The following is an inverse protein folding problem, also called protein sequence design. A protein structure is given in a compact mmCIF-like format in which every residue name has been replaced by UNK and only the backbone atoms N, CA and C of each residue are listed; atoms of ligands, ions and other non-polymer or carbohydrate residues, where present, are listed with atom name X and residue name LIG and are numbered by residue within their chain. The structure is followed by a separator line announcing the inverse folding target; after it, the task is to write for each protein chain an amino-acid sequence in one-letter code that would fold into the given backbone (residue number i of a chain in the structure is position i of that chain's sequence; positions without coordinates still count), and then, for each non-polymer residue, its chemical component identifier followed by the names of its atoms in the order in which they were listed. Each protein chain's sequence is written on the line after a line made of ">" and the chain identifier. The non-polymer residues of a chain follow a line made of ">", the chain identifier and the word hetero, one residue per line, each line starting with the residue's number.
data_IF_917710019938
#
_entry.id   IF_917710019938
#
_cell.length_a   1.000
_cell.length_b   1.000
_cell.length_c   1.000
_cell.angle_alpha   90.00
_cell.angle_beta   90.00
_cell.angle_gamma   90.00
#
_symmetry.space_group_name_H-M   'P 1'
#
loop_
_entity.id
_entity.type
_entity.pdbx_description
1 polymer ?
#
# COMPACT_ATOMS: atom_id res chain seq x y z
N UNK A 1 -11.43 9.35 -13.85
CA UNK A 1 -10.67 8.39 -13.62
C UNK A 1 -11.28 6.83 -13.63
N UNK A 2 -10.92 5.85 -14.27
CA UNK A 2 -10.94 4.61 -14.11
C UNK A 2 -10.37 3.60 -14.31
N UNK A 3 -9.89 2.74 -13.28
CA UNK A 3 -8.62 2.15 -13.36
C UNK A 3 -8.92 0.69 -13.82
N UNK A 4 -8.43 -0.13 -14.88
CA UNK A 4 -8.99 -1.59 -15.24
C UNK A 4 -8.39 -2.51 -14.33
N UNK A 5 -7.02 -3.13 -13.33
CA UNK A 5 -6.68 -3.16 -11.95
C UNK A 5 -6.48 -2.62 -11.44
N UNK A 6 -6.90 -2.90 -10.12
CA UNK A 6 -6.59 -2.00 -8.97
C UNK A 6 -5.73 -3.50 -7.86
N UNK A 7 -4.96 -3.33 -7.20
CA UNK A 7 -4.24 -4.14 -6.00
C UNK A 7 -4.91 -3.22 -4.74
N UNK A 8 -4.99 -4.11 -3.46
CA UNK A 8 -5.39 -3.56 -2.52
C UNK A 8 -4.71 -4.15 -1.74
N UNK A 9 -3.23 -4.15 -1.15
CA UNK A 9 -2.40 -4.40 -0.28
C UNK A 9 -2.85 -4.26 0.73
N UNK A 10 -2.74 -5.51 1.73
CA UNK A 10 -2.73 -5.00 2.72
C UNK A 10 -4.19 -4.94 3.14
N UNK A 11 -5.29 -5.43 2.11
CA UNK A 11 -6.77 -4.79 2.00
C UNK A 11 -7.49 -4.97 3.40
N UNK A 12 -7.14 -5.57 4.31
CA UNK A 12 -7.92 -6.01 6.18
C UNK A 12 -9.25 -6.29 5.20
N UNK A 13 -10.03 -5.36 6.19
CA UNK A 13 -11.77 -6.26 6.19
C UNK A 13 -12.52 -5.59 4.92
N UNK A 14 -11.64 -4.78 3.87
CA UNK A 14 -11.88 -4.08 2.93
C UNK A 14 -12.85 -3.00 2.49
N UNK A 15 -12.15 -1.48 3.46
CA UNK A 15 -12.60 -0.54 3.37
C UNK A 15 -11.87 0.08 2.18
N UNK A 16 -10.82 0.18 1.92
CA UNK A 16 -10.43 0.71 0.73
C UNK A 16 -11.09 0.67 -0.80
N UNK A 17 -11.16 -1.06 -0.40
CA UNK A 17 -12.00 -1.65 -1.44
C UNK A 17 -13.20 -1.02 -2.09
N UNK A 18 -14.12 -1.07 -0.99
CA UNK A 18 -15.30 -0.95 -0.89
C UNK A 18 -15.50 0.96 -1.59
N UNK A 19 -14.56 1.63 -1.33
CA UNK A 19 -14.33 3.03 -1.54
C UNK A 19 -14.02 3.05 -3.20
N UNK A 20 -12.70 2.40 -3.81
CA UNK A 20 -12.44 2.16 -5.15
C UNK A 20 -13.51 1.10 -6.42
N UNK A 21 -14.26 0.77 -5.80
CA UNK A 21 -14.64 -0.10 -6.38
C UNK A 21 -15.70 0.13 -7.48
N UNK A 22 -16.42 1.71 -7.41
CA UNK A 22 -17.08 1.89 -8.40
C UNK A 22 -16.26 3.14 -9.54
N UNK A 23 -14.59 2.53 -9.62
CA UNK A 23 -13.96 2.88 -10.05
C UNK A 23 -13.07 1.93 -11.09
N UNK A 24 -13.14 1.12 -10.97
CA UNK A 24 -11.99 -0.12 -11.21
C UNK A 24 -13.02 -1.24 -11.61
N UNK A 25 -12.39 -2.02 -12.91
CA UNK A 25 -12.94 -3.27 -13.49
C UNK A 25 -12.60 -4.36 -12.62
N UNK A 26 -11.37 -4.75 -12.20
CA UNK A 26 -11.16 -5.76 -11.18
C UNK A 26 -10.27 -5.45 -10.53
N UNK A 27 -11.06 -5.69 -9.37
CA UNK A 27 -10.13 -5.55 -7.78
C UNK A 27 -9.82 -6.74 -6.93
N UNK A 28 -8.45 -6.66 -6.96
CA UNK A 28 -8.16 -7.53 -6.37
C UNK A 28 -7.38 -7.65 -4.80
N UNK A 29 -8.00 -8.04 -3.72
CA UNK A 29 -7.19 -7.77 -2.47
C UNK A 29 -6.59 -8.97 -2.43
N UNK A 30 -4.99 -8.07 -1.45
CA UNK A 30 -4.51 -9.46 -0.94
C UNK A 30 -4.16 -8.95 0.71
N UNK A 31 -4.19 -9.86 1.46
CA UNK A 31 -3.78 -9.66 3.24
C UNK A 31 -3.06 -11.03 3.55
N UNK A 32 -2.46 -11.09 4.47
CA UNK A 32 -2.18 -12.32 5.05
C UNK A 32 -2.70 -12.77 6.31
N UNK A 33 -3.89 -11.89 6.81
CA UNK A 33 -4.93 -12.70 7.52
C UNK A 33 -6.03 -13.52 6.49
N UNK A 34 -5.93 -14.43 7.35
CA UNK A 34 -7.16 -15.35 6.30
C UNK A 34 -8.30 -15.17 6.90
N UNK A 35 -8.01 -14.48 7.93
CA UNK A 35 -9.63 -14.13 9.14
C UNK A 35 -9.81 -12.61 8.16
N UNK A 36 -9.01 -11.87 8.02
CA UNK A 36 -9.14 -10.17 7.46
C UNK A 36 -9.80 -10.60 6.03
N UNK A 37 -9.65 -11.93 4.93
CA UNK A 37 -9.82 -11.96 3.65
C UNK A 37 -11.11 -13.23 3.47
N UNK A 38 -11.22 -13.32 4.84
CA UNK A 38 -12.97 -13.86 4.83
C UNK A 38 -14.09 -12.65 5.03
N UNK A 39 -13.55 -12.11 5.93
CA UNK A 39 -14.41 -10.72 5.97
C UNK A 39 -14.47 -9.86 4.92
N UNK A 40 -13.46 -9.12 3.91
CA UNK A 40 -13.44 -8.72 2.98
C UNK A 40 -14.39 -9.42 1.97
N UNK A 41 -14.26 -10.63 1.83
CA UNK A 41 -15.14 -11.41 1.15
C UNK A 41 -16.60 -11.15 1.17
N UNK A 42 -16.63 -11.36 2.40
CA UNK A 42 -18.39 -10.81 2.85
C UNK A 42 -18.79 -9.68 2.19
N UNK A 43 -18.22 -8.99 1.92
CA UNK A 43 -18.74 -7.61 1.06
C UNK A 43 -18.83 -7.57 -0.41
N UNK A 44 -18.24 -8.44 -0.66
CA UNK A 44 -18.46 -8.74 -2.33
C UNK A 44 -17.60 -7.89 -3.00
N UNK A 45 -17.33 -6.98 -2.64
CA UNK A 45 -16.83 -5.87 -3.81
C UNK A 45 -15.33 -6.71 -4.60
N UNK A 46 -14.82 -7.42 -3.90
CA UNK A 46 -13.53 -7.67 -4.38
C UNK A 46 -13.84 -8.77 -5.72
N UNK A 47 -13.32 -8.81 -6.82
CA UNK A 47 -13.51 -9.73 -7.97
C UNK A 47 -12.20 -11.04 -7.26
N UNK A 48 -11.50 -10.75 -6.65
CA UNK A 48 -10.39 -11.95 -5.92
C UNK A 48 -9.43 -11.67 -4.78
N UNK A 49 -9.69 -12.57 -3.99
CA UNK A 49 -8.96 -12.31 -2.87
C UNK A 49 -7.60 -13.24 -2.56
N UNK A 50 -6.86 -13.28 -1.94
CA UNK A 50 -5.48 -13.54 -1.53
C UNK A 50 -4.93 -13.87 0.02
N UNK A 51 -5.14 -14.57 0.60
CA UNK A 51 -4.77 -14.71 2.53
C UNK A 51 -3.48 -15.38 1.57
N UNK A 52 -2.49 -14.42 1.81
CA UNK A 52 -0.88 -14.60 0.70
C UNK A 52 0.09 -12.95 1.69
N UNK A 53 1.46 -13.61 1.88
CA UNK A 53 2.33 -12.28 1.75
C UNK A 53 2.62 -11.32 0.72
N UNK A 54 2.74 -10.30 0.92
CA UNK A 54 2.92 -9.03 -0.48
C UNK A 54 3.82 -9.06 -1.73
N UNK A 55 5.42 -9.67 -0.86
CA UNK A 55 6.15 -9.76 -1.55
C UNK A 55 5.75 -10.92 -2.73
N UNK A 56 5.24 -11.90 -2.62
CA UNK A 56 5.37 -13.57 -2.32
C UNK A 56 3.60 -13.11 -3.70
N UNK A 57 2.58 -12.78 -3.16
CA UNK A 57 2.02 -12.02 -3.99
C UNK A 57 1.99 -11.49 -5.55
N UNK A 58 3.16 -10.53 -5.17
CA UNK A 58 3.58 -9.39 -6.48
C UNK A 58 4.35 -10.32 -7.26
N UNK A 59 4.97 -11.98 -6.84
CA UNK A 59 6.16 -12.29 -7.87
C UNK A 59 5.16 -13.39 -8.57
N UNK A 60 4.24 -13.42 -7.87
CA UNK A 60 3.66 -14.75 -8.64
C UNK A 60 2.24 -14.03 -9.42
N UNK A 61 2.26 -13.18 -9.76
CA UNK A 61 1.33 -12.54 -10.61
C UNK A 61 1.76 -11.98 -11.81
N UNK A 62 1.27 -12.23 -12.68
CA UNK A 62 1.46 -12.04 -14.11
C UNK A 62 0.72 -10.90 -15.03
N UNK A 63 0.04 -10.34 -14.62
CA UNK A 63 -1.03 -9.42 -15.22
C UNK A 63 -1.05 -7.96 -14.09
N UNK A 64 -0.23 -6.67 -14.64
CA UNK A 64 -0.08 -5.79 -14.16
C UNK A 64 -1.37 -4.70 -13.75
N UNK A 65 -0.96 -4.09 -12.89
CA UNK A 65 -2.07 -3.01 -12.32
C UNK A 65 -1.51 -1.55 -12.51
N UNK A 66 -2.83 -0.95 -12.79
CA UNK A 66 -2.62 0.64 -13.07
C UNK A 66 -2.97 1.20 -11.79
N UNK A 67 -3.48 0.48 -10.64
CA UNK A 67 -2.94 1.66 -9.37
C UNK A 67 -2.78 0.09 -8.60
N UNK A 68 -2.01 0.70 -7.31
CA UNK A 68 -2.15 -0.02 -6.53
C UNK A 68 -2.32 0.46 -4.80
N UNK A 69 -2.90 0.37 -3.90
CA UNK A 69 -3.29 1.06 -2.31
C UNK A 69 -2.49 0.66 -2.01
N UNK A 70 -1.59 0.64 -0.94
CA UNK A 70 -0.88 0.49 0.20
C UNK A 70 -1.16 0.85 1.37
N UNK A 71 -2.40 1.26 2.15
CA UNK A 71 -3.11 1.82 3.50
C UNK A 71 -3.16 1.01 4.42
N UNK A 72 -2.14 1.42 5.49
CA UNK A 72 -2.03 1.44 6.84
C UNK A 72 -1.01 -0.62 6.94
N UNK A 73 -0.57 -0.49 5.79
CA UNK A 73 0.15 -1.93 5.90
C UNK A 73 1.41 -1.98 6.21
N UNK A 74 2.29 -0.80 5.25
CA UNK A 74 3.48 -0.58 5.56
C UNK A 74 4.47 -0.92 6.47
N UNK A 75 3.42 -0.13 7.92
CA UNK A 75 3.75 -0.07 9.51
C UNK A 75 3.88 -1.41 9.83
N UNK A 76 3.63 -2.75 8.99
CA UNK A 76 3.85 -3.51 9.29
C UNK A 76 5.14 -4.67 8.63
N UNK A 77 5.58 -3.73 8.02
CA UNK A 77 6.97 -4.23 6.86
C UNK A 77 8.19 -4.41 7.20
N UNK A 78 8.61 -2.92 7.95
CA UNK A 78 9.52 -2.81 7.95
C UNK A 78 10.35 -2.23 6.82
N UNK A 79 11.50 -2.58 6.40
CA UNK A 79 12.35 -2.11 5.28
C UNK A 79 11.44 -2.30 3.85
N UNK A 80 11.52 -1.70 2.90
CA UNK A 80 10.78 -1.79 1.44
C UNK A 80 11.11 -2.27 0.70
N UNK A 81 12.63 -2.50 0.64
CA UNK A 81 13.28 -2.71 -0.59
C UNK A 81 12.72 -3.56 -1.63
N UNK A 82 12.47 -5.28 -1.00
CA UNK A 82 11.88 -6.26 -1.52
C UNK A 82 10.35 -5.93 -2.00
N UNK A 83 9.61 -5.15 -1.32
CA UNK A 83 8.20 -4.59 -1.68
C UNK A 83 8.44 -3.67 -2.77
N UNK A 84 9.44 -2.56 -2.97
CA UNK A 84 9.16 -2.00 -4.57
C UNK A 84 9.82 -2.82 -5.40
N UNK A 85 11.30 -3.57 -5.43
CA UNK A 85 11.73 -4.90 -6.40
C UNK A 85 10.43 -5.64 -7.16
N UNK A 86 9.30 -5.99 -6.11
CA UNK A 86 8.35 -7.04 -6.64
C UNK A 86 7.30 -5.87 -7.41
N UNK A 87 6.74 -4.86 -7.15
CA UNK A 87 6.11 -4.31 -7.24
C UNK A 87 6.43 -3.58 -8.57
N UNK A 88 7.57 -3.07 -8.66
CA UNK A 88 8.24 -1.83 -9.90
C UNK A 88 7.71 -2.61 -11.10
N UNK A 89 8.31 -3.85 -11.81
CA UNK A 89 7.98 -4.39 -12.87
C UNK A 89 6.29 -4.73 -13.22
N UNK A 90 5.52 -4.59 -12.24
CA UNK A 90 4.19 -5.02 -12.18
C UNK A 90 3.57 -3.80 -12.19
N UNK A 91 3.66 -2.93 -11.83
CA UNK A 91 2.79 -1.89 -12.31
C UNK A 91 3.43 -1.05 -13.60
N UNK A 92 1.94 -0.80 -14.59
CA UNK A 92 2.28 -0.25 -15.92
C UNK A 92 2.60 1.33 -15.60
N UNK A 93 3.41 1.57 -17.18
CA UNK A 93 3.68 3.11 -16.67
C UNK A 93 2.97 3.73 -17.12
N UNK A 94 2.91 4.99 -16.30
CA UNK A 94 1.25 6.14 -15.91
C UNK A 94 0.63 4.97 -14.86
N UNK A 95 1.16 4.12 -14.35
CA UNK A 95 0.21 3.15 -13.07
C UNK A 95 0.51 4.35 -11.78
N UNK A 96 -0.32 3.76 -10.77
CA UNK A 96 -0.06 4.75 -9.51
C UNK A 96 0.22 3.80 -8.54
N UNK A 97 0.92 4.03 -7.51
CA UNK A 97 0.84 3.92 -6.10
C UNK A 97 0.59 4.58 -4.99
N UNK A 98 -0.37 4.46 -4.20
CA UNK A 98 -1.39 5.62 -3.23
C UNK A 98 -1.00 4.71 -1.62
N UNK A 99 0.12 5.34 -1.43
CA UNK A 99 0.40 4.43 -0.07
C UNK A 99 0.60 5.49 1.09
N UNK A 100 0.31 4.68 2.47
CA UNK A 100 0.60 5.41 3.53
C UNK A 100 1.66 5.23 4.76
N UNK A 101 2.41 6.02 5.30
CA UNK A 101 3.06 5.71 6.48
C UNK A 101 3.15 5.96 7.62
N UNK A 102 3.41 6.38 8.74
CA UNK A 102 3.94 6.67 9.69
C UNK A 102 5.28 7.33 9.84
N UNK A 103 5.76 8.85 9.94
CA UNK A 103 6.72 9.73 9.68
C UNK A 103 7.79 9.02 10.47
N UNK A 104 9.45 8.68 10.51
CA UNK A 104 9.93 8.07 11.22
C UNK A 104 10.80 9.71 11.56
N UNK A 105 11.10 9.33 13.18
CA UNK A 105 12.05 10.55 13.83
C UNK A 105 13.15 11.31 12.98
N UNK A 106 13.81 12.14 12.91
CA UNK A 106 14.91 12.44 12.56
C UNK A 106 16.27 11.84 12.30
N UNK A 107 16.65 11.15 11.61
CA UNK A 107 17.93 10.32 11.83
C UNK A 107 17.87 8.70 11.75
N UNK A 108 16.18 8.77 11.52
CA UNK A 108 15.72 7.50 11.06
C UNK A 108 15.31 7.14 9.53
N UNK A 109 15.98 6.42 9.18
CA UNK A 109 15.16 5.66 7.59
C UNK A 109 13.83 5.23 7.43
N UNK A 110 14.16 3.95 8.80
CA UNK A 110 12.99 3.32 9.50
C UNK A 110 13.46 2.67 10.49
N UNK A 111 11.79 2.83 11.12
CA UNK A 111 12.05 3.20 13.04
C UNK A 111 11.35 1.89 13.41
N UNK A 112 11.40 1.81 14.05
CA UNK A 112 10.29 0.36 14.82
C UNK A 112 10.02 0.74 16.77
N UNK A 113 8.81 1.68 16.67
CA UNK A 113 8.36 2.30 17.59
C UNK A 113 7.98 1.56 18.45
N UNK A 114 7.92 1.48 20.06
CA UNK A 114 7.19 0.40 21.08
C UNK A 114 5.57 0.34 20.86
N UNK A 115 4.82 0.86 19.99
CA UNK A 115 3.58 0.46 19.57
C UNK A 115 3.82 -0.97 18.57
N UNK A 116 5.43 -1.30 18.22
CA UNK A 116 5.58 -2.69 17.65
C UNK A 116 4.93 -1.71 15.80
N UNK A 117 5.38 -0.57 15.68
CA UNK A 117 4.63 -0.32 14.30
C UNK A 117 5.75 0.47 13.81
N UNK A 118 6.39 0.42 12.08
CA UNK A 118 7.36 0.70 11.81
C UNK A 118 6.74 2.37 11.01
N UNK A 119 7.69 3.35 11.28
CA UNK A 119 7.88 4.49 10.90
C UNK A 119 8.65 4.51 9.41
N UNK A 120 8.60 5.57 8.46
CA UNK A 120 9.54 5.58 7.58
C UNK A 120 9.50 6.67 7.19
N UNK A 121 10.95 7.35 6.94
CA UNK A 121 11.74 8.66 6.57
C UNK A 121 10.93 8.92 5.15
N UNK A 122 10.36 10.10 4.80
CA UNK A 122 10.11 10.48 3.61
C UNK A 122 11.19 10.67 2.34
N UNK A 123 12.47 10.82 3.11
CA UNK A 123 13.37 10.94 1.99
C UNK A 123 13.85 9.04 1.39
N UNK A 124 13.94 8.67 2.45
CA UNK A 124 14.27 7.08 1.90
C UNK A 124 13.02 6.71 1.33
N UNK A 125 11.75 7.15 1.45
CA UNK A 125 10.94 6.30 0.49
C UNK A 125 11.25 7.52 -0.89
N UNK A 126 11.60 8.51 -1.31
CA UNK A 126 11.85 9.09 -2.61
C UNK A 126 12.92 8.45 -2.71
N UNK A 127 13.85 8.11 -2.35
CA UNK A 127 15.66 7.90 -2.69
C UNK A 127 14.83 6.03 -3.62
N UNK A 128 14.32 5.29 -2.85
CA UNK A 128 13.48 3.85 -3.33
C UNK A 128 12.61 4.43 -4.61
N UNK A 129 11.69 5.17 -4.48
CA UNK A 129 10.78 5.82 -5.73
C UNK A 129 11.79 5.97 -6.95
N UNK A 130 12.89 6.79 -6.67
CA UNK A 130 13.53 7.07 -7.81
C UNK A 130 14.56 5.65 -8.52
N UNK A 131 15.08 4.98 -7.20
CA UNK A 131 16.08 3.63 -7.35
C UNK A 131 14.64 2.58 -8.45
N UNK A 132 13.68 2.25 -8.18
CA UNK A 132 13.00 1.53 -9.40
C UNK A 132 11.54 2.19 -10.16
N UNK A 133 12.06 3.42 -10.72
CA UNK A 133 11.63 4.12 -11.96
C UNK A 133 9.98 4.66 -11.17
N UNK A 134 10.00 5.25 -10.23
CA UNK A 134 8.78 6.13 -9.86
C UNK A 134 8.79 7.60 -9.68
N UNK A 135 8.27 8.19 -10.02
CA UNK A 135 8.02 9.81 -9.81
C UNK A 135 7.36 9.98 -8.85
N UNK A 136 7.71 10.92 -7.82
CA UNK A 136 7.43 11.38 -6.72
C UNK A 136 6.11 12.49 -7.22
N UNK A 137 4.95 12.21 -7.11
CA UNK A 137 4.22 12.96 -7.36
C UNK A 137 3.25 13.78 -6.20
N UNK A 138 3.07 13.51 -5.58
CA UNK A 138 2.54 14.32 -3.99
C UNK A 138 2.84 13.32 -2.53
N UNK A 139 2.75 14.43 -1.59
CA UNK A 139 2.97 13.90 -0.18
C UNK A 139 1.39 14.92 0.46
N UNK A 140 0.65 14.06 1.13
CA UNK A 140 -0.12 14.71 2.05
C UNK A 140 -0.11 14.57 3.59
N UNK A 141 -0.14 15.32 4.36
CA UNK A 141 0.10 14.70 5.93
C UNK A 141 -1.00 15.09 6.88
N UNK A 142 -2.35 14.02 7.25
CA UNK A 142 -2.83 14.06 8.03
C UNK A 142 -3.33 13.01 9.07
N UNK A 143 -3.99 12.85 9.89
CA UNK A 143 -4.51 11.61 10.45
C UNK A 143 -4.71 10.06 10.13
N UNK A 144 -3.73 9.43 10.35
CA UNK A 144 -4.30 7.64 9.74
C UNK A 144 -5.56 7.43 10.58
N UNK A 145 -4.82 6.99 11.75
CA UNK A 145 -5.72 6.80 12.40
C UNK A 145 -5.54 7.17 13.84
N UNK A 146 -6.93 7.11 15.12
CA UNK A 146 -6.72 7.21 16.49
C UNK A 146 -5.58 5.96 17.17
N UNK A 147 -4.62 6.88 17.98
CA UNK A 147 -4.06 5.92 18.61
C UNK A 147 -3.70 6.34 19.93
N UNK A 148 -4.69 5.63 21.20
CA UNK A 148 -4.97 5.82 22.39
C UNK A 148 -6.19 7.55 22.38
N UNK A 149 -6.65 7.75 21.42
CA UNK A 149 -7.65 8.59 21.44
C UNK A 149 -7.72 9.72 20.90
N UNK A 150 -6.22 9.95 20.39
CA UNK A 150 -5.44 10.83 19.77
C UNK A 150 -5.13 10.56 18.00
N UNK A 151 -4.95 11.30 17.32
CA UNK A 151 -4.83 11.65 16.24
C UNK A 151 -3.73 10.93 15.79
N UNK A 152 -3.40 10.05 15.12
CA UNK A 152 -1.68 9.92 14.86
C UNK A 152 -1.73 10.05 13.19
N UNK A 153 -0.67 10.77 12.85
CA UNK A 153 -0.25 12.06 11.89
C UNK A 153 0.75 10.71 11.52
N UNK A 154 0.26 11.01 9.83
CA UNK A 154 0.82 10.33 8.59
C UNK A 154 1.10 10.83 7.85
N UNK A 155 1.74 10.22 6.91
CA UNK A 155 2.10 10.82 5.21
C UNK A 155 1.36 9.83 4.39
N UNK A 156 0.27 10.43 3.18
CA UNK A 156 -0.14 9.49 2.28
C UNK A 156 0.65 10.42 0.95
N UNK A 157 1.20 9.35 0.59
CA UNK A 157 2.03 9.19 -0.59
C UNK A 157 1.76 9.22 -1.99
N UNK A 158 2.29 9.61 -3.15
CA UNK A 158 1.86 8.85 -4.07
C UNK A 158 2.53 9.10 -5.63
N UNK A 159 2.99 7.91 -6.04
CA UNK A 159 3.86 7.42 -6.55
C UNK A 159 3.11 7.41 -8.16
N UNK A 160 3.86 7.99 -9.42
CA UNK A 160 3.34 7.43 -10.83
C UNK A 160 4.91 6.94 -11.01
N UNK A 161 4.40 5.45 -11.90
CA UNK A 161 5.02 4.64 -12.76
C UNK A 161 5.65 5.78 -14.06
N UNK A 162 7.12 5.33 -13.90
CA UNK A 162 7.78 6.42 -15.33
C UNK A 162 7.33 5.16 -16.38
#
# INVERSE_FOLDING_TARGET
>A
VRFERVWDLGCGTGLCGTLIRPRTQHLIGVDLSSLMVAKARALGVYDSLHAQELVAFMQQTTEPADLVLAADVFIYVGWLEAVFEALSPRVRSGGWLALTVEEADPGFEVQLHSSLRYAHALPYLQKLAAQHGWQWAKVHRAPLRLDQAQPLMGAYVYLQKT
#
